data_IF_352258785162
#
_entry.id   IF_352258785162
#
_cell.length_a   1.000
_cell.length_b   1.000
_cell.length_c   1.000
_cell.angle_alpha   90.00
_cell.angle_beta   90.00
_cell.angle_gamma   90.00
#
_symmetry.space_group_name_H-M   'P 1'
#
loop_
_entity.id
_entity.type
_entity.pdbx_description
1 polymer ?
#
# COMPACT_ATOMS: atom_id res chain seq x y z
N UNK A 1 -3.11 9.20 26.63
CA UNK A 1 -4.67 8.96 25.56
C UNK A 1 -4.07 8.40 24.23
N UNK A 2 -4.13 7.60 23.70
CA UNK A 2 -3.51 7.01 22.29
C UNK A 2 -4.36 7.11 21.50
N UNK A 3 -4.38 8.38 20.84
CA UNK A 3 -5.16 8.21 19.41
C UNK A 3 -4.79 7.20 18.88
N UNK A 4 -6.05 6.77 18.24
CA UNK A 4 -6.42 5.54 17.96
C UNK A 4 -5.68 4.91 16.86
N UNK A 5 -5.23 3.52 17.35
CA UNK A 5 -4.18 2.80 16.12
C UNK A 5 -5.27 3.03 14.16
N UNK A 6 -4.11 3.60 13.89
CA UNK A 6 -4.77 3.85 12.46
C UNK A 6 -5.02 2.80 11.89
N UNK A 7 -6.51 2.13 11.52
CA UNK A 7 -6.48 1.01 11.09
C UNK A 7 -6.01 1.01 9.67
N UNK A 8 -5.30 -0.02 9.18
CA UNK A 8 -4.63 -0.52 7.83
C UNK A 8 -5.61 -0.44 7.23
N UNK A 9 -6.99 -0.84 7.35
CA UNK A 9 -7.90 -0.49 6.46
C UNK A 9 -7.98 1.03 6.12
N UNK A 10 -8.00 1.56 6.44
CA UNK A 10 -8.39 3.31 6.20
C UNK A 10 -6.74 3.71 5.53
N UNK A 11 -5.93 3.23 6.03
CA UNK A 11 -4.41 3.68 5.08
C UNK A 11 -4.59 3.02 3.55
N UNK A 12 -5.10 1.42 3.48
CA UNK A 12 -5.48 1.27 2.01
C UNK A 12 -6.70 1.82 1.38
N UNK A 13 -7.32 2.35 2.03
CA UNK A 13 -8.63 3.00 1.27
C UNK A 13 -7.91 4.25 0.74
N UNK A 14 -7.44 5.12 1.87
CA UNK A 14 -6.81 6.51 1.31
C UNK A 14 -5.73 6.23 0.24
N UNK A 15 -4.51 5.05 0.38
CA UNK A 15 -3.95 5.03 -0.82
C UNK A 15 -4.73 4.58 -2.24
N UNK A 16 -5.78 3.41 -2.01
CA UNK A 16 -6.73 3.45 -3.38
C UNK A 16 -6.84 5.09 -3.90
N UNK A 17 -7.54 6.04 -3.10
CA UNK A 17 -7.82 7.20 -3.48
C UNK A 17 -6.75 7.91 -4.02
N UNK A 18 -5.61 7.99 -3.50
CA UNK A 18 -4.40 8.64 -3.92
C UNK A 18 -4.20 8.03 -5.28
N UNK A 19 -3.87 6.54 -5.81
CA UNK A 19 -3.76 6.16 -6.53
C UNK A 19 -4.74 6.50 -7.90
N UNK A 20 -5.90 6.39 -7.55
CA UNK A 20 -6.97 7.36 -8.31
C UNK A 20 -6.90 8.37 -8.86
N UNK A 21 -5.89 9.20 -7.95
CA UNK A 21 -6.25 10.72 -8.48
C UNK A 21 -4.90 11.04 -8.87
N UNK A 22 -4.39 9.71 -9.26
CA UNK A 22 -2.91 9.90 -9.91
C UNK A 22 -1.50 10.05 -8.85
N UNK A 23 -1.76 10.58 -7.81
CA UNK A 23 -0.72 10.66 -6.42
C UNK A 23 0.14 9.47 -6.15
N UNK A 24 0.68 8.42 -7.25
CA UNK A 24 1.27 7.54 -7.35
C UNK A 24 2.03 7.53 -6.04
N UNK A 25 2.97 8.37 -5.88
CA UNK A 25 4.15 8.51 -4.94
C UNK A 25 3.36 8.56 -3.23
N UNK A 26 2.50 9.29 -2.93
CA UNK A 26 1.56 9.37 -1.77
C UNK A 26 0.84 8.09 -1.62
N UNK A 27 0.36 7.57 -2.35
CA UNK A 27 -0.35 6.06 -2.31
C UNK A 27 0.79 5.16 -2.13
N UNK A 28 1.55 5.06 -2.36
CA UNK A 28 3.04 4.19 -1.76
C UNK A 28 3.31 3.86 -0.62
N UNK A 29 3.47 5.67 -0.04
CA UNK A 29 3.29 5.89 1.54
C UNK A 29 2.92 5.11 2.18
N UNK A 30 1.18 5.10 1.80
CA UNK A 30 0.48 5.60 2.55
C UNK A 30 0.18 3.93 2.54
N UNK A 31 0.35 2.97 1.26
CA UNK A 31 0.64 1.36 1.88
C UNK A 31 1.68 1.10 2.45
N UNK A 32 2.64 1.15 2.34
CA UNK A 32 4.11 1.16 3.15
C UNK A 32 3.56 1.18 4.24
N UNK A 33 2.53 2.30 5.02
CA UNK A 33 2.29 2.81 6.39
C UNK A 33 1.28 1.26 6.95
N UNK A 34 0.63 1.33 6.23
CA UNK A 34 -0.72 0.14 6.22
C UNK A 34 0.15 -0.99 6.80
N UNK A 35 1.40 -1.38 5.97
CA UNK A 35 1.60 -2.59 6.19
C UNK A 35 2.01 -2.98 7.53
N UNK A 36 2.63 -1.92 8.31
CA UNK A 36 3.34 -2.02 9.48
C UNK A 36 2.31 -2.20 10.30
N UNK A 37 0.98 -1.81 10.17
CA UNK A 37 0.04 -2.46 11.16
C UNK A 37 -0.90 -3.59 11.12
N UNK A 38 -0.96 -4.20 9.37
CA UNK A 38 -1.62 -5.41 9.15
C UNK A 38 -1.05 -6.34 8.91
N UNK A 39 0.19 -6.57 10.19
CA UNK A 39 0.58 -7.72 11.02
C UNK A 39 -0.69 -8.91 11.52
N UNK A 40 -0.31 -10.21 11.17
CA UNK A 40 -1.64 -10.93 11.28
C UNK A 40 -2.40 -11.02 10.46
N UNK A 41 -2.55 -10.19 9.29
CA UNK A 41 -3.71 -10.45 8.17
C UNK A 41 -2.99 -10.62 6.83
N UNK A 42 -2.93 -11.48 6.01
CA UNK A 42 -1.92 -11.93 4.98
C UNK A 42 -3.06 -11.71 3.80
N UNK A 43 -4.02 -11.06 4.14
CA UNK A 43 -4.67 -10.70 3.09
C UNK A 43 -4.97 -9.01 2.61
N UNK A 44 -5.32 -8.91 4.05
CA UNK A 44 -4.32 -6.98 3.85
C UNK A 44 -2.94 -6.79 3.73
N UNK A 45 -2.12 -7.53 3.42
CA UNK A 45 -0.56 -7.19 3.56
C UNK A 45 -0.30 -7.61 1.66
N UNK A 46 -1.11 -8.73 1.34
CA UNK A 46 -0.96 -9.08 0.25
C UNK A 46 -1.96 -7.85 -0.90
N UNK A 47 -2.95 -7.05 0.00
CA UNK A 47 -4.04 -6.37 -1.42
C UNK A 47 -2.41 -4.64 -0.92
N UNK A 48 -2.21 -4.35 0.24
CA UNK A 48 -1.41 -3.43 0.02
C UNK A 48 0.01 -3.33 -0.92
N UNK A 49 0.63 -4.96 -0.63
CA UNK A 49 1.88 -4.71 -1.65
C UNK A 49 0.99 -4.79 -3.20
N UNK A 50 0.20 -5.28 -3.11
CA UNK A 50 -0.72 -4.90 -4.85
C UNK A 50 -0.72 -3.67 -5.18
N UNK A 51 -0.89 -2.73 -4.21
CA UNK A 51 -1.20 -1.23 -3.88
C UNK A 51 0.37 -0.65 -4.09
N UNK A 52 1.26 -1.03 -4.02
CA UNK A 52 2.54 -0.53 -3.97
C UNK A 52 2.73 -1.14 -5.17
N UNK A 53 2.74 -2.00 -5.69
CA UNK A 53 3.17 -2.72 -7.38
C UNK A 53 2.27 -1.57 -8.27
N UNK A 54 1.37 -1.50 -8.14
CA UNK A 54 0.54 -0.58 -8.55
C UNK A 54 1.30 0.81 -8.50
N UNK A 55 1.48 1.86 -7.71
CA UNK A 55 1.89 2.41 -7.09
C UNK A 55 3.34 3.14 -7.99
N UNK A 56 3.89 2.01 -8.07
CA UNK A 56 5.74 1.97 -8.30
C UNK A 56 5.27 1.74 -10.14
N UNK A 57 4.27 0.88 -10.74
CA UNK A 57 4.57 0.61 -12.18
C UNK A 57 4.08 2.47 -12.69
N UNK A 58 2.61 2.96 -12.26
CA UNK A 58 2.43 4.39 -12.32
C UNK A 58 3.79 5.41 -11.96
N UNK A 59 4.84 5.08 -11.06
CA UNK A 59 6.24 6.23 -11.43
C UNK A 59 7.42 5.37 -12.04
N UNK A 60 7.24 4.77 -12.95
CA UNK A 60 7.92 3.68 -14.30
C UNK A 60 9.27 3.20 -13.24
N UNK A 61 8.97 2.34 -11.80
CA UNK A 61 9.75 1.77 -11.02
C UNK A 61 8.83 0.29 -11.79
N UNK A 62 9.52 -0.41 -12.81
CA UNK A 62 8.89 -1.80 -12.96
C UNK A 62 9.24 -3.16 -12.21
N UNK A 63 10.97 -2.53 -11.64
CA UNK A 63 11.43 -3.47 -11.32
C UNK A 63 10.81 -3.36 -9.81
N UNK A 64 10.34 -2.64 -9.25
CA UNK A 64 9.88 -2.58 -7.70
C UNK A 64 8.68 -3.09 -7.96
N UNK A 65 7.89 -2.98 -8.82
CA UNK A 65 6.75 -3.27 -8.60
C UNK A 65 7.11 -4.70 -9.31
N UNK A 66 7.36 -5.44 -9.78
CA UNK A 66 7.86 -6.78 -9.85
C UNK A 66 8.30 -7.30 -9.05
N UNK A 67 8.84 -6.54 -7.85
CA UNK A 67 9.04 -6.97 -5.84
C UNK A 67 8.12 -7.11 -5.71
N UNK A 68 7.08 -6.07 -5.88
CA UNK A 68 6.00 -5.84 -4.51
C UNK A 68 5.23 -7.08 -5.00
N UNK A 69 4.87 -7.33 -6.33
CA UNK A 69 3.53 -8.02 -6.61
C UNK A 69 4.21 -9.55 -6.34
N UNK A 70 5.70 -10.48 -5.75
CA UNK A 70 6.04 -11.42 -5.49
C UNK A 70 5.82 -11.45 -4.35
N UNK A 71 5.93 -10.24 -3.31
CA UNK A 71 5.49 -10.20 -1.86
C UNK A 71 3.97 -10.27 -1.64
N UNK A 72 3.08 -9.78 -2.65
CA UNK A 72 1.83 -9.93 -2.57
C UNK A 72 1.09 -11.49 -2.66
N UNK A 73 1.84 -12.58 -3.25
CA UNK A 73 1.40 -13.62 -3.00
C UNK A 73 1.32 -14.33 -1.89
#
# INVERSE_FOLDING_TARGET
QRVAPREPQVLYRLAQVRLAQGDAAQAEQLARRGLTYANGRASLQASLWGLIAQSREKQGDAAGAALARQKAR
#
